data_IF_417688755809
#
_entry.id   IF_417688755809
#
_cell.length_a   1.000
_cell.length_b   1.000
_cell.length_c   1.000
_cell.angle_alpha   90.00
_cell.angle_beta   90.00
_cell.angle_gamma   90.00
#
_symmetry.space_group_name_H-M   'P 1'
#
loop_
_entity.id
_entity.type
_entity.pdbx_description
1 polymer ?
#
# COMPACT_ATOMS: atom_id res chain seq x y z
N UNK A 1 7.36 6.85 14.67
CA UNK A 1 8.32 6.56 13.56
C UNK A 1 8.06 7.07 12.19
N UNK A 2 8.26 7.55 11.44
CA UNK A 2 8.00 8.56 9.88
C UNK A 2 8.66 7.80 8.82
N UNK A 3 8.22 8.04 7.72
CA UNK A 3 9.00 7.51 6.41
C UNK A 3 9.76 8.92 5.68
N UNK A 4 10.78 8.72 5.31
CA UNK A 4 11.60 10.07 4.67
C UNK A 4 12.07 9.50 3.20
N UNK A 5 11.73 9.91 2.49
CA UNK A 5 11.85 10.07 0.99
C UNK A 5 12.49 11.25 0.79
N UNK A 6 13.95 11.08 0.08
CA UNK A 6 14.69 12.16 -0.52
C UNK A 6 15.01 11.73 -1.97
N UNK A 7 15.06 12.87 -2.65
CA UNK A 7 15.52 13.31 -3.65
C UNK A 7 14.90 11.88 -4.94
N UNK A 8 13.87 11.11 -4.48
CA UNK A 8 13.68 9.63 -5.15
C UNK A 8 13.78 10.43 -6.59
N UNK A 9 14.28 9.29 -7.54
CA UNK A 9 14.05 9.79 -9.20
C UNK A 9 14.13 7.95 -9.77
N UNK A 10 13.21 8.01 -10.46
CA UNK A 10 13.08 6.60 -11.09
C UNK A 10 12.68 6.81 -12.89
N UNK A 11 13.05 5.74 -14.01
CA UNK A 11 13.07 5.93 -14.85
C UNK A 11 12.71 4.57 -15.63
N UNK A 12 11.74 4.66 -17.01
CA UNK A 12 11.67 2.87 -17.35
C UNK A 12 11.84 3.90 -19.09
N UNK A 13 12.94 3.16 -19.20
CA UNK A 13 13.39 3.81 -20.36
C UNK A 13 13.96 4.66 -20.98
N UNK A 14 13.00 5.93 -21.98
CA UNK A 14 13.03 7.22 -21.70
C UNK A 14 12.07 8.11 -21.07
N UNK A 15 11.02 7.30 -20.28
CA UNK A 15 9.70 8.01 -19.65
C UNK A 15 10.21 8.48 -17.99
N UNK A 16 10.90 9.07 -17.77
CA UNK A 16 11.05 10.04 -16.49
C UNK A 16 9.47 9.83 -15.53
N UNK A 17 9.83 8.80 -14.34
CA UNK A 17 8.55 8.92 -13.47
C UNK A 17 8.27 9.16 -12.33
N UNK A 18 9.48 9.38 -11.92
CA UNK A 18 9.95 10.50 -10.41
C UNK A 18 10.51 10.89 -10.73
N UNK A 19 10.87 12.40 -10.45
CA UNK A 19 12.06 13.40 -10.78
C UNK A 19 12.33 13.96 -9.33
N UNK A 20 13.26 13.90 -8.97
CA UNK A 20 13.88 14.19 -7.60
C UNK A 20 12.65 14.34 -6.45
N UNK A 21 11.78 13.35 -6.48
CA UNK A 21 10.52 13.34 -5.46
C UNK A 21 10.96 13.35 -3.96
N UNK A 22 10.75 14.03 -3.01
CA UNK A 22 11.01 14.63 -1.64
C UNK A 22 9.55 14.43 -0.71
N UNK A 23 9.89 13.97 0.49
CA UNK A 23 8.61 13.62 1.48
C UNK A 23 8.93 12.95 2.36
N UNK A 24 7.92 13.51 3.43
CA UNK A 24 8.08 13.62 5.25
C UNK A 24 6.91 12.94 5.12
N UNK A 25 6.30 11.30 5.82
CA UNK A 25 5.42 10.99 6.32
C UNK A 25 5.57 10.35 7.90
N UNK A 26 4.71 11.54 8.65
CA UNK A 26 5.10 11.30 10.08
C UNK A 26 3.92 10.56 10.17
N UNK A 27 3.01 10.03 9.67
CA UNK A 27 1.45 8.93 10.05
C UNK A 27 0.68 8.76 8.75
N UNK A 28 -0.43 8.94 9.17
CA UNK A 28 -1.58 8.27 7.95
C UNK A 28 -1.64 9.36 6.98
N UNK A 29 -1.21 9.11 5.89
CA UNK A 29 -1.73 10.52 4.48
C UNK A 29 -1.75 9.41 3.45
N UNK A 30 -2.36 10.75 1.93
CA UNK A 30 -3.19 10.27 1.20
C UNK A 30 -2.06 10.81 0.09
N UNK A 31 -1.73 9.93 -0.79
CA UNK A 31 -0.84 10.06 -2.37
C UNK A 31 -2.10 10.36 -3.26
N UNK A 32 -1.90 11.50 -3.42
CA UNK A 32 -3.14 11.62 -4.56
C UNK A 32 -2.44 12.16 -6.48
N UNK A 33 -2.90 12.15 -7.41
CA UNK A 33 -2.40 12.25 -8.64
C UNK A 33 -2.70 11.64 -9.70
N UNK A 34 -2.51 12.30 -11.31
CA UNK A 34 -2.95 11.41 -12.27
C UNK A 34 -2.55 10.05 -12.44
N UNK A 35 -3.47 9.15 -13.76
CA UNK A 35 -3.10 7.97 -13.46
C UNK A 35 -2.08 7.42 -14.10
N UNK A 36 -1.19 7.04 -13.85
CA UNK A 36 0.21 6.48 -14.68
C UNK A 36 1.12 7.73 -14.57
N UNK A 37 1.10 8.26 -13.37
CA UNK A 37 2.02 9.24 -12.89
C UNK A 37 3.35 8.98 -12.15
N UNK A 38 3.16 7.63 -11.41
CA UNK A 38 4.55 6.95 -10.57
C UNK A 38 3.91 6.75 -9.07
N UNK A 39 2.55 6.83 -9.13
CA UNK A 39 1.96 6.89 -7.81
C UNK A 39 2.69 5.09 -7.23
N UNK A 40 2.13 4.35 -8.00
CA UNK A 40 2.20 2.34 -7.66
C UNK A 40 3.34 2.11 -8.16
N UNK A 41 4.63 3.01 -8.84
CA UNK A 41 6.58 2.80 -8.44
C UNK A 41 6.75 3.51 -7.71
N UNK A 42 6.06 4.65 -7.16
CA UNK A 42 6.56 4.92 -6.02
C UNK A 42 6.38 3.74 -4.85
N UNK A 43 5.32 3.38 -4.36
CA UNK A 43 4.52 2.62 -3.41
C UNK A 43 5.70 0.59 -3.62
N UNK A 44 6.14 0.61 -5.00
CA UNK A 44 6.94 -0.62 -5.45
C UNK A 44 8.61 -0.32 -4.78
N UNK A 45 9.01 1.36 -4.83
CA UNK A 45 10.55 1.80 -4.79
C UNK A 45 10.01 1.28 -2.92
N UNK A 46 9.16 1.81 -2.29
CA UNK A 46 8.98 1.48 -0.92
C UNK A 46 9.02 -0.12 -0.29
N UNK A 47 8.52 -0.96 -1.00
CA UNK A 47 8.13 -1.88 -0.67
C UNK A 47 9.22 -2.63 -1.08
N UNK A 48 10.68 -1.98 -1.55
CA UNK A 48 11.83 -3.10 -2.16
C UNK A 48 11.38 -3.92 -3.64
N UNK A 49 10.61 -3.80 -3.81
CA UNK A 49 9.75 -4.09 -5.47
C UNK A 49 10.70 -3.75 -6.70
N UNK A 50 11.02 -2.50 -6.23
CA UNK A 50 11.64 -1.93 -7.82
C UNK A 50 12.74 -1.19 -7.14
N UNK A 51 13.94 -0.96 -7.62
CA UNK A 51 15.14 0.08 -7.48
C UNK A 51 15.05 1.39 -7.74
N UNK A 52 14.97 2.42 -6.87
CA UNK A 52 15.26 3.59 -7.21
C UNK A 52 16.47 4.22 -8.08
N UNK A 53 16.65 4.79 -9.43
CA UNK A 53 17.26 5.12 -10.12
C UNK A 53 18.22 6.39 -9.68
N UNK A 54 18.12 7.23 -8.59
CA UNK A 54 18.20 8.44 -7.58
C UNK A 54 17.82 8.24 -6.58
N UNK A 55 18.20 9.09 -5.21
CA UNK A 55 18.28 9.14 -4.07
C UNK A 55 17.89 8.01 -3.32
N UNK A 56 17.47 8.30 -1.95
CA UNK A 56 16.81 7.34 -0.87
C UNK A 56 15.93 7.49 -0.16
N UNK A 57 15.41 6.56 0.55
CA UNK A 57 14.22 6.45 1.84
C UNK A 57 14.72 5.66 2.61
N UNK A 58 13.89 5.81 4.01
CA UNK A 58 14.05 5.43 5.12
C UNK A 58 12.68 5.16 5.86
N UNK A 59 12.58 4.61 6.97
CA UNK A 59 11.55 4.42 8.24
C UNK A 59 10.58 3.29 7.69
N UNK A 60 10.90 2.67 6.23
CA UNK A 60 9.60 1.63 6.21
C UNK A 60 9.75 0.15 6.60
N UNK A 61 9.30 -0.30 8.01
CA UNK A 61 9.57 -1.44 8.38
C UNK A 61 8.60 -2.31 8.56
N UNK A 62 8.48 -3.82 8.13
CA UNK A 62 7.75 -4.37 8.12
C UNK A 62 6.35 -4.10 7.72
N UNK A 63 6.75 -3.53 6.10
CA UNK A 63 5.23 -3.33 5.08
C UNK A 63 4.53 -4.19 5.20
N UNK A 64 3.13 -4.10 5.81
CA UNK A 64 2.16 -4.67 4.81
C UNK A 64 1.80 -3.87 3.73
N UNK A 65 1.19 -4.33 2.71
CA UNK A 65 0.46 -3.49 1.32
C UNK A 65 -0.44 -4.34 0.92
N UNK A 66 -1.59 -3.29 0.36
CA UNK A 66 -2.67 -3.30 -0.59
C UNK A 66 -1.98 -3.08 -1.89
N UNK A 67 -2.03 -4.08 -3.07
CA UNK A 67 -1.29 -3.79 -4.40
C UNK A 67 -2.88 -3.78 -5.30
N UNK A 68 -2.29 -3.19 -6.27
CA UNK A 68 -3.37 -3.36 -7.22
C UNK A 68 -4.62 -4.65 -7.72
N UNK A 69 -3.34 -5.54 -8.13
CA UNK A 69 -4.00 -6.98 -7.89
C UNK A 69 -4.05 -7.12 -6.28
N UNK A 70 -5.03 -7.95 -5.88
CA UNK A 70 -5.84 -8.20 -4.73
C UNK A 70 -4.49 -9.59 -3.87
N UNK A 71 -3.89 -10.51 -4.95
CA UNK A 71 -3.03 -11.25 -4.60
C UNK A 71 -3.58 -12.56 -2.96
N UNK A 72 -4.79 -12.41 -3.59
CA UNK A 72 -5.17 -13.72 -2.39
C UNK A 72 -4.53 -15.17 -2.84
N UNK A 73 -4.86 -15.90 -1.44
CA UNK A 73 -4.65 -17.35 -2.09
C UNK A 73 -6.00 -17.76 -2.20
N UNK A 74 -6.17 -18.32 -3.30
CA UNK A 74 -7.51 -18.66 -4.40
C UNK A 74 -8.48 -19.62 -3.22
N UNK A 75 -7.29 -20.62 -2.96
CA UNK A 75 -8.25 -21.54 -2.59
C UNK A 75 -9.02 -21.49 -0.84
N UNK A 76 -8.34 -20.33 -0.48
CA UNK A 76 -8.42 -20.13 0.71
C UNK A 76 -9.80 -19.18 1.27
N UNK A 77 -10.58 -19.37 1.81
CA UNK A 77 -12.11 -18.45 1.94
C UNK A 77 -11.27 -17.09 2.33
N UNK A 78 -12.38 -16.31 2.95
CA UNK A 78 -12.12 -15.00 3.47
C UNK A 78 -10.88 -14.64 4.90
N UNK A 79 -11.60 -15.47 5.48
CA UNK A 79 -11.48 -15.60 7.09
C UNK A 79 -10.10 -16.19 6.95
N UNK A 80 -9.81 -17.30 6.23
CA UNK A 80 -8.25 -18.08 5.72
C UNK A 80 -7.40 -17.20 5.35
N UNK A 81 -7.62 -16.16 4.59
CA UNK A 81 -6.58 -15.47 3.74
C UNK A 81 -6.08 -13.95 4.73
N UNK A 82 -6.80 -14.05 5.84
CA UNK A 82 -6.97 -13.06 6.56
C UNK A 82 -5.88 -13.36 7.83
N UNK A 83 -6.30 -14.91 8.51
CA UNK A 83 -5.57 -15.23 9.47
C UNK A 83 -4.11 -15.86 9.00
N UNK A 84 -3.73 -16.21 7.79
CA UNK A 84 -2.66 -16.25 7.26
C UNK A 84 -1.33 -15.34 7.59
N UNK A 85 -1.61 -14.41 7.40
CA UNK A 85 -0.86 -13.46 7.45
C UNK A 85 -0.60 -11.92 8.80
N UNK A 86 -1.94 -12.81 9.40
CA UNK A 86 -2.21 -12.08 10.50
C UNK A 86 -1.32 -12.31 11.37
N UNK A 87 -0.54 -12.86 11.57
CA UNK A 87 0.03 -13.37 13.10
C UNK A 87 -0.29 -13.02 14.17
N UNK A 88 -0.92 -14.36 14.70
CA UNK A 88 -2.14 -14.30 15.99
C UNK A 88 -3.43 -13.74 15.81
N UNK A 89 -3.51 -13.45 14.58
CA UNK A 89 -5.26 -12.95 13.88
C UNK A 89 -6.13 -14.53 14.50
N UNK A 90 -7.07 -14.09 15.60
CA UNK A 90 -8.04 -15.11 15.63
C UNK A 90 -9.45 -14.75 14.49
N UNK A 91 -9.65 -16.09 13.97
CA UNK A 91 -10.86 -16.28 13.20
C UNK A 91 -12.06 -15.49 13.18
N UNK A 92 -12.27 -15.42 14.63
CA UNK A 92 -13.48 -14.38 15.08
C UNK A 92 -13.58 -13.13 15.09
N UNK A 93 -12.18 -12.67 14.97
CA UNK A 93 -11.86 -11.03 14.87
C UNK A 93 -12.03 -10.83 13.40
N UNK A 94 -10.87 -11.99 12.73
CA UNK A 94 -11.70 -11.52 11.24
C UNK A 94 -13.13 -11.89 10.66
N UNK A 95 -13.45 -12.44 10.99
CA UNK A 95 -14.82 -13.03 10.81
C UNK A 95 -15.87 -11.17 10.88
N UNK A 96 -15.41 -11.00 12.42
CA UNK A 96 -15.75 -9.62 12.68
C UNK A 96 -15.95 -8.34 11.71
N UNK A 97 -14.88 -8.38 11.35
CA UNK A 97 -14.35 -7.11 10.19
C UNK A 97 -14.78 -7.32 8.88
N UNK A 98 -14.88 -8.82 8.44
CA UNK A 98 -15.50 -9.11 7.01
C UNK A 98 -16.94 -8.77 7.08
N UNK A 99 -17.75 -9.27 8.26
CA UNK A 99 -19.15 -8.73 8.10
C UNK A 99 -19.41 -7.40 8.26
N UNK A 100 -18.72 -6.63 8.79
CA UNK A 100 -18.41 -5.42 8.79
C UNK A 100 -18.60 -4.32 7.73
N UNK A 101 -17.53 -5.28 7.14
CA UNK A 101 -17.48 -4.65 5.30
C UNK A 101 -18.63 -5.15 4.47
N UNK A 102 -19.53 -5.55 5.09
CA UNK A 102 -21.01 -6.04 3.82
C UNK A 102 -20.45 -7.39 3.53
N UNK A 103 -20.10 -8.34 4.16
CA UNK A 103 -19.92 -9.55 3.85
C UNK A 103 -21.09 -10.46 4.37
N UNK A 104 -21.62 -11.37 3.79
CA UNK A 104 -22.85 -11.90 4.24
C UNK A 104 -21.94 -13.38 5.08
N UNK A 105 -22.47 -13.89 6.23
CA UNK A 105 -22.20 -15.36 7.12
C UNK A 105 -21.95 -16.00 5.62
N UNK A 106 -22.72 -16.19 4.43
CA UNK A 106 -22.44 -17.88 3.50
C UNK A 106 -21.47 -17.31 3.01
N UNK A 107 -20.85 -16.23 2.55
CA UNK A 107 -19.39 -15.74 1.95
C UNK A 107 -18.59 -16.03 2.83
N UNK A 108 -18.49 -15.66 3.79
CA UNK A 108 -16.62 -16.06 4.22
C UNK A 108 -16.66 -17.81 3.93
N UNK A 109 -17.64 -18.47 3.59
CA UNK A 109 -16.98 -20.00 3.65
C UNK A 109 -16.92 -19.74 2.37
N UNK A 110 -16.78 -19.29 1.23
CA UNK A 110 -15.94 -19.45 0.15
C UNK A 110 -15.01 -19.07 -0.27
N UNK A 111 -14.47 -20.28 -1.35
CA UNK A 111 -12.91 -19.68 -1.35
C UNK A 111 -13.14 -18.66 -2.56
N UNK A 112 -11.62 -17.89 -2.32
CA UNK A 112 -11.67 -16.34 -3.19
C UNK A 112 -11.43 -16.43 -4.38
N UNK A 113 -11.41 -17.51 -4.71
CA UNK A 113 -11.77 -17.76 -6.28
C UNK A 113 -13.18 -17.31 -6.47
N UNK A 114 -13.88 -17.79 -5.73
CA UNK A 114 -15.16 -17.30 -6.27
C UNK A 114 -15.92 -16.27 -5.63
N UNK A 115 -15.58 -15.14 -4.75
CA UNK A 115 -15.44 -13.95 -4.66
C UNK A 115 -15.39 -12.96 -5.89
N UNK A 116 -16.72 -11.96 -5.58
CA UNK A 116 -16.32 -10.63 -6.47
C UNK A 116 -14.86 -9.69 -6.32
N UNK A 117 -14.75 -9.19 -7.34
CA UNK A 117 -13.41 -8.42 -7.48
C UNK A 117 -13.78 -7.15 -6.58
N UNK A 118 -15.09 -6.79 -5.99
CA UNK A 118 -15.10 -6.05 -5.08
C UNK A 118 -15.12 -6.47 -3.70
N UNK A 119 -15.43 -7.92 -3.34
CA UNK A 119 -15.35 -8.80 -2.24
C UNK A 119 -13.94 -8.87 -1.98
N UNK A 120 -12.65 -9.59 -3.25
CA UNK A 120 -11.51 -9.76 -3.21
C UNK A 120 -10.67 -8.48 -2.68
N UNK A 121 -11.09 -7.41 -3.14
CA UNK A 121 -10.62 -6.43 -2.78
C UNK A 121 -11.11 -5.86 -1.15
N UNK A 122 -12.18 -5.91 -0.16
CA UNK A 122 -12.22 -5.68 0.84
C UNK A 122 -11.37 -6.62 1.51
N UNK A 123 -11.31 -7.97 1.59
CA UNK A 123 -10.68 -8.77 1.91
C UNK A 123 -8.72 -8.31 1.48
N UNK A 124 -8.28 -8.30 0.85
CA UNK A 124 -7.08 -7.45 0.57
C UNK A 124 -6.59 -6.48 1.47
N UNK A 125 -7.74 -5.62 1.93
CA UNK A 125 -7.12 -4.57 2.58
C UNK A 125 -7.39 -4.98 3.83
N UNK A 126 -8.69 -5.61 4.55
CA UNK A 126 -8.50 -6.07 5.62
C UNK A 126 -7.03 -7.16 6.36
N UNK A 127 -6.69 -7.72 5.17
CA UNK A 127 -5.53 -8.28 5.59
C UNK A 127 -4.22 -7.74 5.26
N UNK A 128 -3.97 -6.71 4.66
CA UNK A 128 -3.06 -5.33 5.22
C UNK A 128 -3.40 -4.52 6.50
N UNK A 129 -4.66 -4.17 6.65
CA UNK A 129 -4.91 -3.55 8.24
C UNK A 129 -4.84 -4.06 9.31
N UNK A 130 -5.02 -5.60 9.15
CA UNK A 130 -5.45 -6.47 10.96
C UNK A 130 -3.69 -6.96 10.74
N UNK A 131 -3.04 -6.99 9.83
CA UNK A 131 -1.36 -7.77 9.63
C UNK A 131 -0.74 -7.18 11.25
N UNK A 132 -0.71 -7.48 11.99
CA UNK A 132 -0.21 -6.48 13.43
C UNK A 132 0.95 -6.87 13.56
N UNK A 133 1.96 -7.30 12.88
CA UNK A 133 3.46 -7.06 13.09
C UNK A 133 3.62 -6.07 11.97
N UNK A 134 2.89 -5.32 10.96
CA UNK A 134 3.09 -4.22 10.02
C UNK A 134 3.16 -3.08 11.21
N UNK A 135 4.34 -2.18 10.96
CA UNK A 135 4.59 -0.83 11.74
C UNK A 135 4.56 0.26 10.64
N UNK A 136 4.44 -0.42 9.07
CA UNK A 136 3.84 0.36 8.17
C UNK A 136 3.13 -0.25 7.09
N UNK A 137 2.16 0.69 6.89
CA UNK A 137 0.62 0.47 5.32
C UNK A 137 1.10 1.06 4.50
N UNK A 138 1.51 0.47 2.98
CA UNK A 138 1.48 0.95 1.60
C UNK A 138 0.13 0.27 0.96
N UNK A 139 -0.84 1.56 1.05
CA UNK A 139 -2.43 0.88 0.13
C UNK A 139 -2.47 1.69 -1.10
N UNK A 140 -2.60 1.09 -2.27
CA UNK A 140 -2.72 1.16 -3.74
C UNK A 140 -4.10 0.93 -4.44
N UNK A 141 -4.78 1.88 -4.34
CA UNK A 141 -6.10 2.29 -4.61
C UNK A 141 -6.93 1.05 -4.18
N UNK A 142 -7.16 0.99 -2.69
CA UNK A 142 -7.47 0.43 -1.37
C UNK A 142 -9.22 -0.17 -1.71
N UNK A 143 -10.03 1.20 -2.32
CA UNK A 143 -11.22 1.33 -2.36
C UNK A 143 -11.93 1.14 -3.25
N UNK A 144 -11.12 1.03 -5.00
CA UNK A 144 -11.69 0.66 -6.36
C UNK A 144 -12.33 -0.41 -6.08
N UNK A 145 -13.67 -0.58 -6.84
CA UNK A 145 -14.75 -1.75 -6.94
C UNK A 145 -15.56 -1.94 -6.27
N UNK A 146 -15.70 -1.01 -4.80
CA UNK A 146 -16.68 -0.57 -3.79
C UNK A 146 -18.12 0.37 -4.31
N UNK A 147 -19.03 0.41 -4.09
CA UNK A 147 -19.94 0.99 -3.94
C UNK A 147 -20.00 2.20 -2.86
N UNK A 148 -20.78 3.58 -3.43
CA UNK A 148 -20.81 4.21 -2.41
C UNK A 148 -20.62 4.04 -1.09
N UNK A 149 -21.43 3.22 -0.57
CA UNK A 149 -21.98 2.91 0.86
C UNK A 149 -20.81 2.01 1.42
N UNK A 150 -20.33 1.17 1.05
CA UNK A 150 -18.94 0.55 1.15
C UNK A 150 -17.78 0.95 1.18
N UNK A 151 -17.71 1.99 0.26
CA UNK A 151 -16.72 2.97 0.31
C UNK A 151 -16.54 3.66 2.06
N UNK A 152 -17.41 4.20 2.26
CA UNK A 152 -17.89 4.61 3.79
C UNK A 152 -17.16 3.75 4.75
N UNK A 153 -17.89 2.87 4.81
CA UNK A 153 -17.98 1.47 5.51
C UNK A 153 -16.19 1.63 5.37
N UNK A 154 -15.27 1.29 4.60
CA UNK A 154 -13.81 0.69 4.13
C UNK A 154 -13.44 1.93 4.75
N UNK A 155 -13.39 3.21 4.52
CA UNK A 155 -13.08 4.16 5.23
C UNK A 155 -12.98 4.22 6.58
N UNK A 156 -13.83 4.10 7.01
CA UNK A 156 -14.23 4.08 8.63
C UNK A 156 -13.16 3.15 9.08
N UNK A 157 -13.58 2.01 8.66
CA UNK A 157 -13.26 0.28 8.81
C UNK A 157 -11.19 1.05 9.14
N UNK A 158 -10.91 1.42 7.82
CA UNK A 158 -9.21 2.00 7.66
C UNK A 158 -8.94 2.91 8.31
N UNK A 159 -9.07 4.11 8.69
CA UNK A 159 -8.86 4.72 9.93
C UNK A 159 -9.21 4.36 11.12
N UNK A 160 -10.26 3.31 11.31
CA UNK A 160 -10.29 2.93 13.15
C UNK A 160 -8.58 1.49 13.09
N UNK A 161 -8.69 0.69 12.19
CA UNK A 161 -7.70 -0.14 12.09
C UNK A 161 -5.97 0.42 12.12
N UNK A 162 -5.53 1.47 10.96
CA UNK A 162 -4.52 2.53 10.95
C UNK A 162 -4.40 3.00 12.16
N UNK A 163 -4.61 3.47 13.06
CA UNK A 163 -4.04 4.03 13.74
C UNK A 163 -3.45 5.18 13.59
N UNK A 164 -1.85 5.22 14.39
CA UNK A 164 -0.65 6.50 14.39
C UNK A 164 0.09 5.25 13.56
N UNK A 165 -0.05 4.45 12.54
CA UNK A 165 0.52 4.01 11.79
C UNK A 165 1.45 4.31 10.30
N UNK A 166 2.75 4.86 10.23
CA UNK A 166 2.65 6.13 8.96
C UNK A 166 2.54 4.73 7.93
N UNK A 167 1.36 5.49 7.10
CA UNK A 167 0.28 4.73 6.16
C UNK A 167 0.78 5.76 4.77
N UNK A 168 1.06 5.09 3.76
CA UNK A 168 0.53 6.01 2.23
C UNK A 168 -0.84 5.24 1.52
N UNK A 169 -2.05 5.71 1.82
CA UNK A 169 -2.72 5.90 0.74
C UNK A 169 -2.58 6.28 -0.59
N UNK A 170 -2.25 5.50 -1.47
CA UNK A 170 -2.59 5.76 -3.14
C UNK A 170 -4.34 6.00 -3.57
N UNK A 171 -4.79 7.18 -3.55
CA UNK A 171 -6.22 6.96 -4.30
C UNK A 171 -6.51 8.06 -5.31
N UNK A 172 -7.01 8.11 -6.69
CA UNK A 172 -7.47 8.97 -7.51
C UNK A 172 -9.09 9.92 -6.99
N UNK A 173 -9.47 8.47 -5.70
CA UNK A 173 -10.95 9.16 -5.38
C UNK A 173 -11.03 10.58 -4.39
N UNK A 174 -11.11 11.66 -4.88
CA UNK A 174 -11.38 12.99 -4.30
C UNK A 174 -12.49 12.40 -2.33
N UNK A 175 -13.06 12.24 -3.05
CA UNK A 175 -14.24 11.83 -1.93
C UNK A 175 -14.15 11.08 -0.50
N UNK A 176 -13.03 10.18 -1.14
CA UNK A 176 -12.76 8.81 -0.61
C UNK A 176 -11.69 9.41 0.53
N UNK A 177 -10.88 10.02 -0.48
CA UNK A 177 -9.61 11.09 0.82
C UNK A 177 -9.75 12.15 1.47
N UNK A 178 -10.79 12.60 1.21
CA UNK A 178 -11.83 13.89 2.07
C UNK A 178 -11.91 13.23 3.45
N UNK A 179 -13.08 12.36 3.42
CA UNK A 179 -13.19 10.87 4.49
C UNK A 179 -12.52 10.59 5.28
N UNK A 180 -10.82 10.01 4.90
CA UNK A 180 -9.94 9.46 5.53
C UNK A 180 -9.72 10.63 6.54
N UNK A 181 -9.70 12.09 5.94
CA UNK A 181 -9.22 13.15 7.23
C UNK A 181 -7.82 13.34 7.20
N UNK A 182 -7.18 12.27 6.66
CA UNK A 182 -5.37 12.72 6.39
C UNK A 182 -4.90 13.69 4.94
N UNK A 183 -3.77 14.11 6.05
CA UNK A 183 -2.52 14.66 5.10
C UNK A 183 -2.53 14.59 3.48
N UNK A 184 -3.14 15.12 2.91
CA UNK A 184 -3.30 14.80 1.21
C UNK A 184 -1.69 15.29 0.93
N UNK A 185 -1.22 14.58 0.12
CA UNK A 185 -0.21 15.21 -0.95
C UNK A 185 -0.18 14.77 -2.57
N UNK A 186 0.27 15.60 -3.11
CA UNK A 186 -0.26 15.66 -4.78
C UNK A 186 1.22 15.34 -5.19
N UNK A 187 1.24 14.22 -6.18
CA UNK A 187 2.21 13.37 -7.24
C UNK A 187 2.14 14.11 -8.27
N UNK A 188 3.00 15.47 -8.39
CA UNK A 188 3.05 16.34 -9.55
C UNK A 188 3.40 15.84 -10.50
N UNK A 189 3.34 15.71 -11.77
CA UNK A 189 3.69 15.05 -13.17
C UNK A 189 5.11 16.23 -12.98
N UNK A 190 6.32 15.99 -13.00
CA UNK A 190 7.58 16.87 -13.47
C UNK A 190 7.84 16.76 -14.71
N UNK A 191 7.69 17.49 -15.55
CA UNK A 191 8.00 17.66 -16.96
C UNK A 191 9.87 18.20 -16.72
N UNK A 192 10.44 18.19 -15.71
CA UNK A 192 12.24 18.20 -15.46
C UNK A 192 12.53 17.60 -16.69
N UNK A 193 13.22 17.97 -17.64
CA UNK A 193 14.04 17.21 -18.55
C UNK A 193 15.37 17.12 -17.80
N UNK A 194 16.07 15.89 -17.59
CA UNK A 194 17.13 15.23 -17.07
C UNK A 194 18.05 15.79 -18.41
N UNK A 195 19.17 16.42 -18.28
CA UNK A 195 20.21 16.53 -19.32
C UNK A 195 20.46 15.41 -20.26
N UNK A 196 20.79 15.38 -21.37
CA UNK A 196 20.50 13.89 -22.04
C UNK A 196 22.28 13.52 -21.47
N UNK A 197 22.77 12.50 -21.32
CA UNK A 197 24.06 12.08 -20.93
C UNK A 197 24.99 12.46 -19.87
N UNK A 198 24.77 12.15 -18.32
CA UNK A 198 25.83 12.31 -17.70
C UNK A 198 26.25 11.00 -17.08
N UNK A 199 27.37 10.21 -17.33
CA UNK A 199 27.75 8.90 -16.71
C UNK A 199 27.59 9.19 -15.11
N UNK A 200 26.90 8.41 -14.42
CA UNK A 200 26.84 8.02 -13.04
C UNK A 200 27.82 7.27 -12.63
N UNK A 201 28.76 7.94 -11.97
CA UNK A 201 29.38 6.96 -10.76
C UNK A 201 28.80 7.49 -9.76
N UNK A 202 28.15 6.16 -9.51
CA UNK A 202 27.14 5.87 -7.71
C UNK A 202 28.21 4.98 -7.21
N UNK A 203 28.18 5.49 -6.22
CA UNK A 203 28.85 4.87 -5.35
C UNK A 203 28.60 3.17 -4.71
N UNK A 204 28.70 2.45 -5.09
CA UNK A 204 28.40 1.02 -4.63
C UNK A 204 28.18 0.81 -3.30
N UNK A 205 27.12 1.00 -2.36
CA UNK A 205 27.37 0.90 -0.74
C UNK A 205 25.36 1.10 -0.50
N UNK A 206 24.54 0.34 -1.03
CA UNK A 206 23.48 0.17 0.12
C UNK A 206 22.94 -1.30 -0.44
N UNK A 207 23.69 -2.24 -0.91
CA UNK A 207 22.72 -3.69 -1.00
C UNK A 207 23.75 -4.60 0.29
N UNK A 208 23.41 -4.31 1.10
CA UNK A 208 23.48 -4.72 2.16
C UNK A 208 23.02 -5.18 3.38
N UNK A 209 21.43 -5.11 3.92
CA UNK A 209 21.29 -5.47 4.72
C UNK A 209 19.74 -5.62 4.48
N UNK A 210 19.44 -7.12 4.13
CA UNK A 210 18.26 -7.72 4.65
C UNK A 210 18.80 -9.55 4.08
N UNK A 211 19.81 -9.86 5.27
CA UNK A 211 19.70 -11.05 5.79
C UNK A 211 19.10 -11.38 7.06
N UNK A 212 17.97 -12.25 6.42
CA UNK A 212 17.36 -13.15 7.82
C UNK A 212 17.99 -13.23 8.65
N UNK A 213 17.92 -12.91 10.32
CA UNK A 213 18.78 -13.56 10.87
C UNK A 213 17.18 -14.65 11.53
N UNK A 214 17.31 -16.00 10.69
CA UNK A 214 16.71 -17.05 11.12
C UNK A 214 17.71 -17.47 11.75
N UNK A 215 18.08 -17.64 13.40
CA UNK A 215 18.40 -19.01 14.22
C UNK A 215 18.39 -18.80 15.99
N UNK A 216 17.41 -19.19 16.52
CA UNK A 216 17.16 -20.30 17.27
C UNK A 216 15.99 -19.51 18.07
#
# INVERSE_FOLDING_TARGET
MSITIEHLGKRFGTKTVLADFSWQVDGPSVLMGASGIGKTTLLRILLGLETPDSGSFSGVVRPAAVFQEDRLCPQLNAVDNLVLTGHGLCAEVAEKELLALGFAPAELKLPAARLSGGQKRRVALLRALLCRDAETLLLDEPFTGMDAELVRQAVQTTVRLVGQRPTILVTHDLAAAQMLGWTIRELQGNTAQFPPDGLSTAPAAAARHLRCQNAR
#
